data_IF_439419686376
#
_entry.id   IF_439419686376
#
_cell.length_a   1.000
_cell.length_b   1.000
_cell.length_c   1.000
_cell.angle_alpha   90.00
_cell.angle_beta   90.00
_cell.angle_gamma   90.00
#
_symmetry.space_group_name_H-M   'P 1'
#
loop_
_entity.id
_entity.type
_entity.pdbx_description
1 polymer ?
#
# COMPACT_ATOMS: atom_id res chain seq x y z
N UNK A 1 38.16 -19.06 -10.10
CA UNK A 1 36.85 -19.83 -10.26
C UNK A 1 35.88 -19.34 -9.56
N UNK A 2 35.26 -18.85 -10.47
CA UNK A 2 34.29 -17.91 -9.39
C UNK A 2 32.67 -17.90 -9.91
N UNK A 3 32.30 -19.49 -10.24
CA UNK A 3 31.06 -19.97 -10.55
C UNK A 3 29.96 -20.31 -10.06
N UNK A 4 30.11 -20.39 -8.48
CA UNK A 4 28.84 -20.60 -7.58
C UNK A 4 28.03 -18.92 -7.02
N UNK A 5 28.08 -17.99 -7.74
CA UNK A 5 27.34 -16.71 -7.33
C UNK A 5 25.99 -16.58 -7.81
N UNK A 6 25.94 -16.88 -8.78
CA UNK A 6 24.47 -16.94 -9.21
C UNK A 6 23.23 -18.21 -8.60
N UNK A 7 23.56 -19.10 -8.49
CA UNK A 7 22.87 -20.22 -8.41
C UNK A 7 22.42 -20.00 -6.47
N UNK A 8 23.53 -19.14 -5.84
CA UNK A 8 23.41 -18.86 -4.13
C UNK A 8 22.21 -17.60 -4.41
N UNK A 9 22.38 -16.57 -5.66
CA UNK A 9 21.34 -15.60 -5.33
C UNK A 9 19.88 -15.91 -5.50
N UNK A 10 19.92 -17.25 -6.76
CA UNK A 10 18.30 -17.56 -7.11
C UNK A 10 17.74 -17.97 -6.14
N UNK A 11 18.47 -18.83 -5.14
CA UNK A 11 18.69 -19.57 -4.06
C UNK A 11 18.27 -19.06 -2.73
N UNK A 12 18.61 -17.54 -2.58
CA UNK A 12 18.04 -16.59 -1.56
C UNK A 12 17.21 -15.99 -2.22
N UNK A 13 16.65 -15.75 -3.39
CA UNK A 13 15.70 -14.83 -4.20
C UNK A 13 14.22 -16.01 -3.90
N UNK A 14 14.47 -16.90 -4.18
CA UNK A 14 13.42 -17.94 -3.84
C UNK A 14 12.98 -18.49 -2.35
N UNK A 15 13.99 -18.57 -1.35
CA UNK A 15 13.62 -18.00 -0.04
C UNK A 15 13.13 -16.79 0.48
N UNK A 16 13.37 -15.81 -0.10
CA UNK A 16 13.09 -14.48 0.39
C UNK A 16 11.07 -14.47 -0.15
N UNK A 17 11.24 -14.80 -1.36
CA UNK A 17 10.13 -14.82 -1.98
C UNK A 17 8.68 -15.96 -1.10
N UNK A 18 9.14 -17.07 -0.39
CA UNK A 18 8.62 -17.69 -0.03
C UNK A 18 8.11 -17.45 1.41
N UNK A 19 9.13 -16.43 2.04
CA UNK A 19 8.56 -15.98 3.33
C UNK A 19 8.21 -14.87 3.15
N UNK A 20 7.78 -13.75 2.21
CA UNK A 20 6.65 -13.12 1.85
C UNK A 20 5.71 -13.08 1.84
N UNK A 21 5.45 -14.42 0.96
CA UNK A 21 4.24 -15.39 0.60
C UNK A 21 3.47 -15.94 2.21
N UNK A 22 4.25 -16.18 3.19
CA UNK A 22 3.92 -17.11 4.32
C UNK A 22 3.39 -15.64 5.64
N UNK A 23 4.27 -14.42 5.03
CA UNK A 23 4.20 -13.47 6.00
C UNK A 23 2.50 -12.94 5.55
N UNK A 24 2.53 -12.85 4.39
CA UNK A 24 1.34 -12.19 3.55
C UNK A 24 -0.11 -13.28 3.86
N UNK A 25 0.10 -14.22 4.05
CA UNK A 25 -1.10 -15.54 4.20
C UNK A 25 -1.40 -15.55 5.70
N UNK A 26 -0.13 -14.97 6.51
CA UNK A 26 -0.62 -15.24 8.25
C UNK A 26 -1.21 -13.66 8.43
N UNK A 27 -0.51 -12.39 7.50
CA UNK A 27 -1.72 -11.15 7.54
C UNK A 27 -2.99 -11.46 7.44
N UNK A 28 -3.41 -12.13 6.46
CA UNK A 28 -4.86 -12.08 5.55
C UNK A 28 -5.66 -12.85 6.64
N UNK A 29 -4.98 -14.33 7.35
CA UNK A 29 -5.57 -14.68 8.62
C UNK A 29 -5.90 -13.97 9.61
N UNK A 30 -5.30 -13.33 9.89
CA UNK A 30 -5.43 -12.40 10.92
C UNK A 30 -5.89 -11.49 10.74
N UNK A 31 -6.90 -11.57 9.54
CA UNK A 31 -7.74 -9.74 9.30
C UNK A 31 -7.59 -8.83 8.66
N UNK A 32 -5.84 -8.44 8.33
CA UNK A 32 -5.36 -7.79 7.61
C UNK A 32 -5.61 -7.68 6.62
N UNK A 33 -6.12 -6.32 5.77
CA UNK A 33 -6.17 -5.98 4.48
C UNK A 33 -5.04 -4.86 3.89
N UNK A 34 -5.17 -4.84 2.75
CA UNK A 34 -4.14 -3.86 2.18
C UNK A 34 -5.02 -2.58 1.06
N UNK A 35 -4.23 -2.02 0.81
CA UNK A 35 -4.26 -0.68 0.14
C UNK A 35 -3.11 -0.28 -0.55
N UNK A 36 -3.02 -0.08 -1.80
CA UNK A 36 -1.95 0.31 -2.15
C UNK A 36 -2.19 0.95 -3.52
N UNK A 37 -1.98 2.57 -3.58
CA UNK A 37 -2.37 3.83 -4.48
C UNK A 37 -1.23 3.84 -5.41
N UNK A 38 -0.82 3.40 -6.63
CA UNK A 38 0.30 3.74 -6.98
C UNK A 38 -0.14 5.39 -8.21
N UNK A 39 0.36 5.87 -7.78
CA UNK A 39 0.18 7.51 -7.87
C UNK A 39 1.57 7.92 -9.10
N UNK A 40 2.35 7.41 -9.63
CA UNK A 40 3.80 7.58 -10.22
C UNK A 40 4.67 8.67 -9.51
N UNK A 41 5.28 9.27 -10.62
CA UNK A 41 5.91 10.43 -9.86
C UNK A 41 5.16 11.85 -9.26
N UNK A 42 5.85 11.80 -7.99
CA UNK A 42 4.41 13.13 -7.25
C UNK A 42 5.76 14.73 -7.62
N UNK A 43 5.36 15.22 -8.94
CA UNK A 43 6.13 16.23 -9.62
C UNK A 43 5.56 17.71 -8.62
N UNK A 44 4.38 17.68 -8.06
CA UNK A 44 3.86 19.07 -7.24
C UNK A 44 3.54 19.08 -5.91
N UNK A 45 3.60 20.28 -5.29
CA UNK A 45 3.18 20.62 -3.94
C UNK A 45 1.39 19.67 -3.60
N UNK A 46 0.67 19.98 -4.80
CA UNK A 46 -0.49 19.71 -4.92
C UNK A 46 -0.96 18.05 -4.91
N UNK A 47 0.50 17.41 -5.48
CA UNK A 47 0.50 15.93 -5.74
C UNK A 47 0.77 15.27 -4.20
N UNK A 48 1.79 15.89 -3.64
CA UNK A 48 2.02 15.89 -2.03
C UNK A 48 0.98 15.82 -1.04
N UNK A 49 -0.01 16.77 -1.17
CA UNK A 49 -0.78 16.61 -0.72
C UNK A 49 -2.16 15.67 -0.31
N UNK A 50 -2.05 15.47 -1.75
CA UNK A 50 -3.18 14.27 -2.10
C UNK A 50 -2.73 13.17 -1.43
N UNK A 51 -1.49 12.81 -1.09
CA UNK A 51 -1.29 11.53 -0.60
C UNK A 51 -0.88 11.77 1.00
N UNK A 52 -0.65 13.21 1.26
CA UNK A 52 -0.51 13.55 2.62
C UNK A 52 -2.09 13.17 3.36
N UNK A 53 -3.43 13.47 2.73
CA UNK A 53 -4.73 13.43 2.96
C UNK A 53 -4.94 11.82 2.95
N UNK A 54 -4.27 11.55 2.06
CA UNK A 54 -4.83 9.59 2.58
C UNK A 54 -3.78 9.22 3.68
N UNK A 55 -2.48 9.65 3.88
CA UNK A 55 -2.17 9.30 5.38
C UNK A 55 -2.52 9.65 6.18
N UNK A 56 -3.13 11.25 6.63
CA UNK A 56 -3.89 11.52 7.31
C UNK A 56 -5.01 10.60 7.88
N UNK A 57 -5.91 10.48 6.73
CA UNK A 57 -7.37 9.82 6.81
C UNK A 57 -6.95 8.76 7.39
N UNK A 58 -6.04 7.48 6.81
CA UNK A 58 -5.38 6.55 7.50
C UNK A 58 -5.17 6.61 8.94
N UNK A 59 -3.60 7.33 9.59
CA UNK A 59 -3.63 7.63 10.74
C UNK A 59 -4.70 8.38 12.09
N UNK A 60 -5.55 8.53 11.12
CA UNK A 60 -6.74 8.94 11.85
C UNK A 60 -7.46 8.06 12.46
N UNK A 61 -7.42 6.92 12.74
CA UNK A 61 -7.98 5.46 13.42
C UNK A 61 -6.75 5.04 14.11
N UNK A 62 -5.56 5.07 14.27
CA UNK A 62 -4.84 4.88 14.89
C UNK A 62 -4.48 5.35 16.34
N UNK A 63 -5.07 6.44 16.22
CA UNK A 63 -5.56 7.15 17.80
C UNK A 63 -6.59 6.58 18.22
N UNK A 64 -7.44 6.13 17.40
CA UNK A 64 -8.59 5.28 18.27
C UNK A 64 -8.46 3.68 18.46
N UNK A 65 -7.94 3.00 17.38
CA UNK A 65 -7.48 1.93 17.60
C UNK A 65 -5.88 1.50 17.39
N UNK A 66 -5.20 1.65 18.45
CA UNK A 66 -4.00 1.22 18.30
C UNK A 66 -3.27 0.53 17.70
N UNK A 67 -2.36 -0.16 16.77
CA UNK A 67 -1.70 -0.73 15.84
C UNK A 67 -2.55 -1.27 14.79
N UNK A 68 -3.89 -0.64 14.34
CA UNK A 68 -4.51 -1.21 13.06
C UNK A 68 -4.06 -0.92 12.16
N UNK A 69 -3.57 0.30 11.80
CA UNK A 69 -2.73 1.21 10.69
C UNK A 69 -1.26 1.16 10.78
N UNK A 70 -1.09 0.50 9.61
CA UNK A 70 0.47 0.86 9.05
C UNK A 70 0.85 1.27 7.95
N UNK A 71 1.18 2.56 7.38
CA UNK A 71 1.46 2.78 5.89
C UNK A 71 2.70 2.61 5.42
N UNK A 72 2.98 2.32 4.30
CA UNK A 72 4.35 2.22 3.61
C UNK A 72 4.18 3.39 2.67
N UNK A 73 5.48 3.95 1.82
CA UNK A 73 5.39 4.17 1.02
C UNK A 73 6.98 3.99 -0.16
N UNK A 74 6.73 4.46 -1.25
CA UNK A 74 7.79 4.18 -2.01
C UNK A 74 7.82 5.47 -3.27
N UNK A 75 8.73 5.59 -3.61
CA UNK A 75 8.60 7.14 -5.11
C UNK A 75 7.52 6.85 -5.89
N UNK A 76 6.90 5.90 -5.81
CA UNK A 76 5.78 5.93 -6.86
C UNK A 76 4.64 5.16 -6.50
N UNK A 77 4.42 4.61 -5.29
CA UNK A 77 3.24 4.24 -4.50
C UNK A 77 3.12 4.79 -2.75
N UNK A 78 1.90 4.46 -2.37
CA UNK A 78 1.38 4.78 -1.22
C UNK A 78 0.54 3.77 -0.86
N UNK A 79 0.67 3.01 0.14
CA UNK A 79 0.50 1.68 0.81
C UNK A 79 -0.23 1.73 2.08
N UNK A 80 -1.32 0.95 2.71
CA UNK A 80 -1.80 1.16 4.08
C UNK A 80 -2.00 -0.53 3.96
N UNK A 81 -1.69 -0.90 5.56
CA UNK A 81 -2.73 -1.97 6.14
C UNK A 81 -3.45 -1.80 7.31
N UNK A 82 -4.30 -2.28 7.02
CA UNK A 82 -5.53 -1.97 8.57
C UNK A 82 -5.99 -3.68 8.81
N UNK A 83 -6.43 -3.37 10.43
CA UNK A 83 -6.46 -4.61 10.80
C UNK A 83 -6.78 -4.85 12.30
N UNK A 84 -7.04 -5.47 12.88
CA UNK A 84 -7.34 -5.72 14.00
C UNK A 84 -6.44 -4.78 14.80
N UNK A 85 -6.45 -3.93 15.94
CA UNK A 85 -8.16 -4.13 16.47
C UNK A 85 -9.25 -2.64 16.10
N UNK A 86 -9.21 -2.62 14.72
CA UNK A 86 -10.12 -1.97 14.04
C UNK A 86 -11.35 -3.08 13.90
N UNK A 87 -12.72 -2.50 14.51
CA UNK A 87 -13.80 -3.68 14.54
C UNK A 87 -14.26 -3.85 12.69
N UNK A 88 -14.20 -3.38 11.96
CA UNK A 88 -14.68 -3.58 10.72
C UNK A 88 -13.18 -3.42 9.41
N UNK A 89 -12.08 -3.68 9.18
CA UNK A 89 -11.21 -3.60 8.73
C UNK A 89 -11.48 -3.05 7.03
N UNK A 90 -12.03 -3.95 6.73
CA UNK A 90 -13.00 -4.40 5.56
C UNK A 90 -13.76 -2.52 4.77
N UNK A 91 -14.00 -1.83 5.92
CA UNK A 91 -15.28 -0.78 5.42
C UNK A 91 -14.37 0.35 5.50
N UNK A 92 -13.38 0.50 6.65
CA UNK A 92 -12.27 1.71 6.80
C UNK A 92 -11.52 1.54 5.07
N UNK A 93 -11.13 -0.16 4.95
CA UNK A 93 -10.62 0.14 3.21
C UNK A 93 -11.35 0.79 2.29
N UNK A 94 -12.51 0.49 2.47
CA UNK A 94 -13.14 0.92 1.67
C UNK A 94 -13.40 2.57 1.30
N UNK A 95 -13.12 3.38 2.31
CA UNK A 95 -13.31 4.56 2.66
C UNK A 95 -12.34 4.82 1.99
N UNK A 96 -11.16 4.77 2.32
CA UNK A 96 -9.78 4.99 1.97
C UNK A 96 -9.83 4.95 0.36
N UNK A 97 -10.28 3.55 -0.26
CA UNK A 97 -10.40 3.53 -1.49
C UNK A 97 -11.27 4.71 -2.27
N UNK A 98 -12.34 5.17 -1.69
CA UNK A 98 -12.96 5.78 -2.27
C UNK A 98 -12.23 7.22 -2.23
N UNK A 99 -11.82 7.56 -0.46
CA UNK A 99 -10.90 8.86 -1.00
C UNK A 99 -10.03 8.79 -2.40
N UNK A 100 -9.08 7.90 -2.03
CA UNK A 100 -8.36 7.94 -3.02
C UNK A 100 -8.69 7.56 -4.79
N UNK A 101 -10.23 7.66 -4.68
CA UNK A 101 -10.68 7.76 -6.14
C UNK A 101 -10.62 9.18 -6.31
N UNK A 102 -11.33 10.37 -5.16
CA UNK A 102 -11.85 11.67 -5.21
C UNK A 102 -10.54 11.95 -5.50
N UNK A 103 -9.17 11.82 -4.63
CA UNK A 103 -7.84 12.92 -4.89
C UNK A 103 -7.28 12.30 -6.23
N UNK A 104 -7.62 11.38 -6.43
CA UNK A 104 -6.81 11.15 -7.92
C UNK A 104 -6.56 11.76 -9.15
N UNK A 105 -6.04 12.51 -8.88
CA UNK A 105 -5.75 13.85 -10.07
C UNK A 105 -5.74 12.90 -11.38
N UNK A 106 -6.67 14.18 -12.78
CA UNK A 106 -6.97 13.82 -13.89
C UNK A 106 -6.26 14.50 -14.83
N UNK A 107 -5.54 13.92 -15.30
CA UNK A 107 -4.95 14.44 -16.69
C UNK A 107 -5.70 15.38 -17.72
N UNK A 108 -5.20 16.45 -17.87
CA UNK A 108 -6.04 17.46 -19.03
C UNK A 108 -5.96 16.83 -20.32
N UNK A 109 -5.07 16.01 -20.92
CA UNK A 109 -4.62 15.58 -21.87
C UNK A 109 -5.67 14.22 -22.21
N UNK A 110 -6.04 13.46 -21.35
CA UNK A 110 -6.66 12.25 -21.70
C UNK A 110 -8.12 11.98 -20.51
N UNK A 111 -8.62 13.16 -19.76
CA UNK A 111 -9.20 12.78 -18.96
C UNK A 111 -9.81 11.97 -18.55
N UNK A 112 -8.38 10.99 -18.21
CA UNK A 112 -8.41 9.98 -17.32
C UNK A 112 -7.36 10.35 -16.09
N UNK A 113 -7.60 9.53 -14.75
CA UNK A 113 -6.60 9.32 -13.77
C UNK A 113 -5.36 8.35 -13.79
N UNK A 114 -4.15 8.78 -13.90
CA UNK A 114 -3.24 7.85 -13.41
C UNK A 114 -2.50 6.95 -12.39
N UNK A 115 -3.97 7.88 -11.26
CA UNK A 115 -3.47 6.79 -10.52
C UNK A 115 -4.49 5.14 -10.61
N UNK A 116 -3.49 4.17 -9.75
CA UNK A 116 -4.32 3.06 -9.70
C UNK A 116 -4.36 2.16 -8.44
N UNK A 117 -5.43 2.17 -8.32
CA UNK A 117 -6.11 1.99 -6.61
C UNK A 117 -5.98 0.03 -7.01
N UNK A 118 -5.49 -0.40 -5.76
CA UNK A 118 -5.68 -2.04 -6.08
C UNK A 118 -5.56 -2.43 -4.60
N UNK A 119 -6.38 -3.58 -4.27
CA UNK A 119 -6.55 -4.11 -2.61
C UNK A 119 -5.35 -5.16 -2.56
N UNK A 120 -4.52 -4.96 -2.11
CA UNK A 120 -3.17 -5.65 -2.10
C UNK A 120 -1.82 -5.12 -2.01
N UNK A 121 -1.19 -5.40 -1.10
CA UNK A 121 0.52 -4.90 -1.23
C UNK A 121 1.04 -4.46 -2.32
N UNK A 122 1.74 -3.44 -2.47
CA UNK A 122 2.56 -3.34 -3.40
C UNK A 122 3.54 -4.19 -3.83
#
# INVERSE_FOLDING_TARGET
MNENKPAAVDGLVTQLHARTLAAEAEEAANGFLWLTVWHGDLESDDDMQRVQALSDAAWSWADRWPGCVCTQGGNDYWAVRIGPPAPDPADLLADLETLAAELAPTSPATGRTWWRIHRGRP
#
